data_IF_568599132909
#
_entry.id   IF_568599132909
#
_cell.length_a   1.000
_cell.length_b   1.000
_cell.length_c   1.000
_cell.angle_alpha   90.00
_cell.angle_beta   90.00
_cell.angle_gamma   90.00
#
_symmetry.space_group_name_H-M   'P 1'
#
loop_
_entity.id
_entity.type
_entity.pdbx_description
1 polymer ?
#
# COMPACT_ATOMS: atom_id res chain seq x y z
N UNK A 1 26.37 -26.00 7.39
CA UNK A 1 25.69 -24.99 8.27
C UNK A 1 26.62 -24.56 9.26
N UNK A 2 26.51 -23.24 9.49
CA UNK A 2 27.30 -22.94 10.79
C UNK A 2 26.13 -22.13 11.75
N UNK A 3 26.37 -22.88 13.13
CA UNK A 3 24.77 -22.50 14.06
C UNK A 3 25.64 -22.47 15.31
N UNK A 4 24.60 -21.59 16.53
CA UNK A 4 25.47 -21.08 17.11
C UNK A 4 26.50 -20.59 18.25
N UNK A 5 27.56 -20.10 17.47
CA UNK A 5 28.84 -20.09 17.63
C UNK A 5 28.63 -18.43 18.11
N UNK A 6 28.47 -17.68 18.83
CA UNK A 6 28.23 -16.74 19.66
C UNK A 6 29.30 -16.29 19.43
N UNK A 7 30.79 -16.84 20.00
CA UNK A 7 32.00 -16.38 19.68
C UNK A 7 32.87 -16.37 18.24
N UNK A 8 31.91 -16.76 17.35
CA UNK A 8 32.67 -16.59 16.07
C UNK A 8 32.33 -15.49 15.83
N UNK A 9 32.91 -14.40 15.65
CA UNK A 9 33.22 -13.00 15.05
C UNK A 9 33.69 -12.63 13.74
N UNK A 10 34.53 -13.66 13.24
CA UNK A 10 35.15 -13.80 12.04
C UNK A 10 35.33 -14.97 11.39
N UNK A 11 34.96 -14.75 10.18
CA UNK A 11 35.23 -15.86 8.98
C UNK A 11 36.03 -15.38 7.84
N UNK A 12 37.26 -16.12 7.61
CA UNK A 12 38.72 -15.97 6.90
C UNK A 12 37.76 -15.90 5.32
N UNK A 13 37.80 -14.78 4.95
CA UNK A 13 37.74 -14.90 3.16
C UNK A 13 37.86 -15.51 2.20
N UNK A 14 38.99 -16.54 2.28
CA UNK A 14 39.23 -17.53 1.71
C UNK A 14 38.70 -19.10 2.23
N UNK A 15 37.84 -19.41 3.23
CA UNK A 15 37.03 -20.09 3.73
C UNK A 15 35.95 -20.72 3.01
N UNK A 16 35.30 -20.31 2.42
CA UNK A 16 34.36 -20.66 1.10
C UNK A 16 34.95 -20.39 -0.51
N UNK A 17 35.17 -21.58 -0.67
CA UNK A 17 36.10 -21.54 -2.50
C UNK A 17 35.61 -23.06 -2.62
N UNK A 18 35.24 -23.18 -4.20
CA UNK A 18 35.31 -23.64 -4.77
C UNK A 18 34.29 -25.30 -4.41
N UNK A 19 32.83 -24.71 -4.35
CA UNK A 19 32.36 -25.41 -4.17
C UNK A 19 30.52 -26.14 -4.70
N UNK A 20 31.22 -26.90 -6.09
CA UNK A 20 30.52 -27.03 -7.07
C UNK A 20 29.20 -27.51 -6.42
N UNK A 21 29.23 -28.44 -5.70
CA UNK A 21 28.02 -29.49 -5.08
C UNK A 21 27.31 -28.63 -4.39
N UNK A 22 27.48 -27.50 -4.07
CA UNK A 22 26.86 -27.04 -2.73
C UNK A 22 25.80 -26.18 -3.06
N UNK A 23 24.24 -26.68 -2.13
CA UNK A 23 22.80 -26.29 -2.45
C UNK A 23 22.45 -25.73 -1.47
N UNK A 24 22.54 -25.69 -0.13
CA UNK A 24 22.51 -24.83 1.19
C UNK A 24 23.69 -24.08 1.57
N UNK A 25 23.99 -22.97 1.77
CA UNK A 25 24.31 -22.30 3.51
C UNK A 25 23.73 -21.49 4.64
N UNK A 26 23.82 -22.02 5.32
CA UNK A 26 23.04 -21.67 6.69
C UNK A 26 24.57 -21.12 7.52
N UNK A 27 23.83 -19.82 8.21
CA UNK A 27 24.59 -18.75 9.03
C UNK A 27 23.42 -18.62 10.36
N UNK A 28 23.71 -19.01 11.17
CA UNK A 28 22.58 -18.82 12.57
C UNK A 28 23.33 -18.45 13.70
N UNK A 29 22.83 -17.45 14.32
CA UNK A 29 23.34 -16.97 15.95
C UNK A 29 24.69 -17.24 16.15
N UNK A 30 25.13 -16.46 15.40
CA UNK A 30 26.82 -16.13 15.36
C UNK A 30 27.35 -14.52 15.72
N UNK A 31 28.31 -14.48 16.74
CA UNK A 31 29.01 -13.35 16.91
C UNK A 31 29.22 -12.59 15.73
N UNK A 32 29.41 -13.06 14.34
CA UNK A 32 30.20 -12.10 12.70
C UNK A 32 29.40 -10.46 12.77
N UNK A 33 30.46 -9.74 12.60
CA UNK A 33 30.59 -8.37 12.64
C UNK A 33 30.60 -7.73 11.04
N UNK A 34 30.88 -8.40 10.20
CA UNK A 34 31.05 -8.45 9.24
C UNK A 34 30.28 -9.96 7.95
N UNK A 35 30.36 -8.98 6.93
CA UNK A 35 29.01 -10.30 6.05
C UNK A 35 30.19 -11.05 5.25
N UNK A 36 30.11 -12.32 5.33
CA UNK A 36 31.21 -13.65 4.67
C UNK A 36 31.15 -13.12 3.41
N UNK A 37 32.53 -13.64 2.77
CA UNK A 37 32.50 -13.64 1.39
C UNK A 37 32.33 -14.89 0.92
N UNK A 38 31.75 -14.77 0.16
CA UNK A 38 31.07 -16.01 -0.85
C UNK A 38 31.03 -15.76 -2.07
N UNK A 39 32.53 -15.18 -2.78
CA UNK A 39 31.82 -15.00 -4.05
C UNK A 39 32.80 -16.02 -4.95
N UNK A 40 33.37 -16.68 -3.92
CA UNK A 40 34.37 -17.71 -4.62
C UNK A 40 33.97 -19.30 -4.39
N UNK A 41 32.42 -18.96 -4.38
CA UNK A 41 31.30 -20.29 -4.42
C UNK A 41 31.61 -21.15 -5.58
N UNK A 42 30.69 -20.87 -6.16
CA UNK A 42 30.49 -21.17 -7.72
C UNK A 42 30.36 -22.40 -7.50
N UNK A 43 28.79 -22.54 -7.31
CA UNK A 43 27.74 -23.39 -7.50
C UNK A 43 27.55 -23.40 -8.42
N UNK A 44 26.73 -24.61 -8.52
CA UNK A 44 26.24 -25.53 -10.09
C UNK A 44 25.27 -25.84 -9.79
N UNK A 45 24.13 -25.81 -8.28
CA UNK A 45 23.46 -26.11 -7.83
C UNK A 45 21.72 -25.36 -9.07
N UNK A 46 20.72 -26.30 -9.45
CA UNK A 46 19.71 -25.46 -9.74
C UNK A 46 19.12 -23.88 -8.79
N UNK A 47 18.91 -24.57 -7.99
CA UNK A 47 18.05 -23.78 -6.87
C UNK A 47 18.92 -23.53 -5.52
N UNK A 48 20.42 -22.51 -5.44
CA UNK A 48 20.90 -22.54 -4.23
C UNK A 48 19.88 -21.68 -3.47
N UNK A 49 20.17 -21.87 -2.13
CA UNK A 49 19.23 -21.66 -1.03
C UNK A 49 20.73 -20.89 0.14
N UNK A 50 20.63 -19.61 0.26
CA UNK A 50 21.49 -18.93 1.15
C UNK A 50 20.45 -18.63 2.46
N UNK A 51 21.19 -19.07 3.39
CA UNK A 51 20.25 -18.69 4.98
C UNK A 51 21.11 -17.88 6.00
N UNK A 52 20.86 -16.39 6.23
CA UNK A 52 21.59 -15.88 7.01
C UNK A 52 21.02 -15.13 8.24
N UNK A 53 20.47 -16.08 9.23
CA UNK A 53 19.89 -15.13 10.34
C UNK A 53 20.34 -15.61 11.90
N UNK A 54 19.55 -14.54 12.52
CA UNK A 54 20.07 -14.63 13.71
C UNK A 54 21.37 -13.91 14.49
N UNK A 55 22.13 -13.04 13.14
CA UNK A 55 23.37 -12.35 13.78
C UNK A 55 23.16 -11.13 14.21
N UNK A 56 22.74 -10.37 15.11
CA UNK A 56 22.83 -8.89 15.03
C UNK A 56 23.48 -8.24 15.37
N UNK A 57 24.65 -8.33 15.26
CA UNK A 57 25.77 -7.63 14.99
C UNK A 57 26.38 -7.31 13.32
N UNK A 58 25.90 -7.70 12.42
CA UNK A 58 25.97 -7.53 11.11
C UNK A 58 24.98 -6.79 10.30
N UNK A 59 26.15 -5.33 10.32
CA UNK A 59 25.49 -4.16 10.31
C UNK A 59 24.96 -4.22 8.42
N UNK A 60 25.80 -4.63 7.54
CA UNK A 60 25.29 -4.22 6.19
C UNK A 60 26.09 -5.40 5.49
N UNK A 61 24.86 -5.52 4.06
CA UNK A 61 24.94 -6.00 3.14
C UNK A 61 26.10 -5.68 1.95
N UNK A 62 27.20 -6.02 1.53
CA UNK A 62 28.06 -5.15 1.00
C UNK A 62 27.59 -5.00 -0.61
N UNK A 63 28.21 -4.34 -1.62
CA UNK A 63 28.43 -4.34 -2.80
C UNK A 63 28.77 -6.06 -3.40
N UNK A 64 28.58 -6.56 -4.33
CA UNK A 64 28.67 -7.56 -5.05
C UNK A 64 28.46 -9.00 -4.25
N UNK A 65 28.18 -8.92 -2.51
CA UNK A 65 27.99 -9.88 -1.90
C UNK A 65 27.88 -11.23 -2.33
N UNK A 66 27.13 -11.39 -3.43
CA UNK A 66 26.59 -13.12 -3.60
C UNK A 66 26.85 -12.68 -5.21
N UNK A 67 27.63 -12.25 -5.69
CA UNK A 67 28.26 -12.08 -7.12
C UNK A 67 29.59 -13.49 -7.46
N UNK A 68 29.10 -14.62 -8.41
CA UNK A 68 29.92 -15.66 -8.12
C UNK A 68 29.48 -16.69 -7.01
N UNK A 69 28.56 -16.65 -6.58
CA UNK A 69 27.71 -17.46 -5.37
C UNK A 69 26.89 -19.01 -6.56
N UNK A 70 26.30 -18.46 -6.98
CA UNK A 70 25.46 -19.25 -7.99
C UNK A 70 25.46 -18.78 -9.81
N UNK A 71 25.10 -19.87 -10.68
CA UNK A 71 25.00 -19.53 -11.94
C UNK A 71 23.20 -19.42 -12.19
N UNK A 72 23.22 -20.02 -11.89
CA UNK A 72 21.40 -20.63 -11.91
C UNK A 72 20.58 -19.64 -10.47
N UNK A 73 19.36 -20.48 -10.38
CA UNK A 73 18.58 -19.38 -9.44
C UNK A 73 19.19 -19.11 -7.71
N UNK A 74 18.95 -18.12 -7.24
CA UNK A 74 19.58 -17.86 -5.97
C UNK A 74 18.28 -17.13 -4.96
N UNK A 75 18.02 -18.11 -4.13
CA UNK A 75 17.33 -17.67 -2.71
C UNK A 75 17.67 -17.38 -1.75
N UNK A 76 17.37 -15.71 -0.97
CA UNK A 76 18.25 -15.23 -0.48
C UNK A 76 17.24 -14.72 0.67
N UNK A 77 17.47 -15.99 2.16
CA UNK A 77 17.09 -15.85 3.27
C UNK A 77 17.93 -15.08 4.46
N UNK A 78 17.61 -13.58 4.41
CA UNK A 78 18.28 -12.95 4.82
C UNK A 78 17.84 -12.09 6.00
N UNK A 79 16.98 -12.48 7.25
CA UNK A 79 16.14 -12.45 8.52
C UNK A 79 16.70 -12.21 9.32
N UNK A 80 15.95 -11.48 10.56
CA UNK A 80 16.45 -11.61 11.60
C UNK A 80 17.74 -10.90 12.07
N UNK A 81 18.63 -10.32 11.19
CA UNK A 81 19.79 -9.76 11.52
C UNK A 81 20.17 -8.12 11.84
N UNK A 82 21.48 -7.26 11.96
CA UNK A 82 21.53 -6.66 12.57
C UNK A 82 21.34 -5.55 11.55
N UNK A 83 20.71 -5.75 10.45
CA UNK A 83 21.05 -4.97 8.98
C UNK A 83 20.66 -3.21 8.96
N UNK A 84 21.58 -2.62 9.05
CA UNK A 84 21.26 -1.01 8.80
C UNK A 84 20.98 -0.98 7.92
N UNK A 85 21.78 -1.39 6.62
CA UNK A 85 21.95 -0.63 5.28
C UNK A 85 22.25 -1.85 4.25
N UNK A 86 21.64 -1.76 3.18
CA UNK A 86 22.01 -2.36 1.28
C UNK A 86 22.86 -1.50 0.63
N UNK A 87 23.77 -2.05 0.72
CA UNK A 87 24.87 -1.12 -0.40
C UNK A 87 24.21 -1.27 -1.88
N UNK A 88 24.81 -0.27 -3.00
CA UNK A 88 24.52 -0.28 -4.25
C UNK A 88 25.27 -1.34 -5.00
N UNK A 89 24.71 -1.92 -5.66
CA UNK A 89 24.85 -3.59 -6.47
C UNK A 89 24.92 -4.57 -5.41
N UNK A 90 24.80 -4.62 -4.51
CA UNK A 90 24.70 -5.58 -3.32
C UNK A 90 24.26 -6.81 -4.25
N UNK A 91 23.14 -7.02 -5.14
CA UNK A 91 22.98 -8.66 -5.92
C UNK A 91 23.28 -8.40 -7.14
N UNK A 92 24.57 -7.52 -7.56
CA UNK A 92 25.27 -7.98 -9.11
C UNK A 92 25.85 -8.94 -9.31
N UNK A 93 25.35 -9.17 -10.60
CA UNK A 93 26.18 -10.85 -11.25
C UNK A 93 24.93 -11.70 -10.78
N UNK A 94 23.75 -11.92 -10.64
CA UNK A 94 23.04 -12.91 -10.01
C UNK A 94 21.53 -13.31 -10.49
N UNK A 95 20.95 -14.32 -10.54
CA UNK A 95 19.53 -14.53 -10.75
C UNK A 95 19.03 -14.68 -9.77
N UNK A 96 17.68 -13.61 -9.20
CA UNK A 96 17.24 -13.80 -7.35
C UNK A 96 16.06 -14.47 -8.16
N UNK A 97 15.40 -15.40 -7.44
CA UNK A 97 13.97 -15.91 -7.10
C UNK A 97 13.52 -15.11 -5.92
N UNK A 98 13.72 -15.38 -4.73
CA UNK A 98 13.11 -14.80 -3.06
C UNK A 98 14.09 -14.16 -2.37
N UNK A 99 13.14 -13.16 -2.62
CA UNK A 99 14.89 -12.11 -0.65
C UNK A 99 13.97 -12.22 0.20
N UNK A 100 13.93 -12.45 1.08
CA UNK A 100 13.49 -12.34 2.38
C UNK A 100 14.40 -11.67 3.74
N UNK A 101 14.06 -10.26 4.03
CA UNK A 101 14.98 -9.05 4.33
C UNK A 101 13.75 -9.40 5.59
N UNK A 102 12.99 -9.81 5.75
CA UNK A 102 12.27 -9.33 6.85
C UNK A 102 12.57 -9.14 8.82
N UNK A 103 12.11 -9.07 9.49
CA UNK A 103 12.26 -9.05 10.95
C UNK A 103 13.77 -8.21 11.05
N UNK A 104 14.55 -7.69 10.17
CA UNK A 104 15.56 -6.62 10.10
C UNK A 104 15.34 -4.96 10.83
N UNK A 105 15.04 -5.13 11.92
CA UNK A 105 14.39 -3.73 12.77
C UNK A 105 15.15 -2.87 12.77
N UNK A 106 16.57 -2.94 12.07
CA UNK A 106 17.13 -1.23 11.98
C UNK A 106 17.48 -1.21 10.42
N UNK A 107 17.10 -1.90 9.50
CA UNK A 107 17.38 -1.52 8.50
C UNK A 107 16.52 -0.49 7.57
N UNK A 108 17.14 0.29 7.52
CA UNK A 108 16.55 2.01 6.67
C UNK A 108 16.61 1.69 5.32
N UNK A 109 17.65 1.93 4.79
CA UNK A 109 18.04 2.10 3.61
C UNK A 109 18.29 0.64 2.61
N UNK A 110 17.82 0.64 1.93
CA UNK A 110 18.39 -0.34 0.27
C UNK A 110 18.41 0.74 -0.39
N UNK A 111 19.60 0.83 -1.28
CA UNK A 111 20.15 1.86 -2.08
C UNK A 111 19.34 1.84 -3.46
N UNK A 112 18.89 3.20 -3.89
CA UNK A 112 18.33 2.64 -5.39
C UNK A 112 19.17 1.67 -6.41
N UNK A 113 20.25 1.79 -6.57
CA UNK A 113 21.03 0.93 -7.24
C UNK A 113 21.38 -0.69 -6.63
N UNK A 114 21.18 -1.17 -5.79
CA UNK A 114 21.29 -2.36 -4.90
C UNK A 114 20.74 -3.27 -5.92
N UNK A 115 19.72 -3.42 -7.29
CA UNK A 115 19.28 -4.48 -7.84
C UNK A 115 20.10 -4.07 -9.37
N UNK A 116 20.61 -3.29 -9.25
CA UNK A 116 21.76 -3.06 -10.48
C UNK A 116 22.34 -3.87 -11.22
N UNK A 117 22.22 -4.52 -12.05
CA UNK A 117 23.26 -5.81 -12.78
C UNK A 117 22.40 -7.17 -12.49
N UNK A 118 21.55 -7.23 -11.44
CA UNK A 118 20.54 -8.40 -11.73
C UNK A 118 20.28 -9.18 -13.20
N UNK A 119 20.82 -10.02 -13.45
CA UNK A 119 20.62 -10.86 -14.24
C UNK A 119 18.64 -11.32 -14.60
N UNK A 120 18.03 -11.59 -13.56
CA UNK A 120 17.04 -12.02 -13.51
C UNK A 120 16.09 -12.16 -12.56
N UNK A 121 14.72 -11.62 -11.63
CA UNK A 121 13.97 -10.93 -11.03
C UNK A 121 14.34 -10.17 -9.81
N UNK A 122 14.04 -9.59 -8.35
CA UNK A 122 13.40 -10.95 -7.48
C UNK A 122 11.80 -10.89 -8.60
N UNK A 123 11.48 -12.03 -7.77
CA UNK A 123 10.02 -12.64 -8.00
C UNK A 123 9.43 -12.75 -6.90
N UNK A 124 10.05 -12.86 -5.61
CA UNK A 124 9.54 -12.03 -3.96
C UNK A 124 10.10 -11.47 -3.52
N UNK A 125 9.64 -10.62 -3.01
CA UNK A 125 10.39 -9.44 -1.51
C UNK A 125 9.68 -8.96 -0.55
N UNK A 126 10.45 -9.91 0.73
CA UNK A 126 9.62 -9.77 2.24
C UNK A 126 10.46 -8.91 2.63
N UNK A 127 9.92 -7.29 2.86
CA UNK A 127 10.87 -6.03 3.81
C UNK A 127 9.92 -6.29 4.74
N UNK A 128 9.32 -7.04 5.65
CA UNK A 128 8.01 -7.14 6.60
C UNK A 128 8.79 -6.88 8.09
N UNK A 129 7.91 -5.81 9.18
CA UNK A 129 8.99 -5.59 10.34
C UNK A 129 10.07 -4.94 10.69
N UNK A 130 10.38 -4.19 8.85
CA UNK A 130 11.69 -3.75 9.09
C UNK A 130 11.23 -1.94 9.08
N UNK A 131 12.48 -1.32 8.95
CA UNK A 131 12.63 0.61 9.12
C UNK A 131 12.64 0.81 7.80
N UNK A 132 12.61 0.44 6.60
CA UNK A 132 12.90 0.84 5.62
C UNK A 132 12.17 2.39 4.96
N UNK A 133 12.48 3.80 4.48
CA UNK A 133 11.85 4.48 4.10
C UNK A 133 11.21 4.43 2.88
N UNK A 134 11.84 4.00 1.78
CA UNK A 134 11.82 4.27 0.08
C UNK A 134 12.06 2.91 -0.37
N UNK A 135 11.25 1.64 -0.85
CA UNK A 135 11.82 0.99 -1.89
C UNK A 135 12.39 1.74 -3.38
N UNK A 136 13.78 0.60 -4.15
CA UNK A 136 14.31 1.43 -5.18
C UNK A 136 13.40 1.35 -6.12
N UNK A 137 13.87 2.20 -7.41
CA UNK A 137 12.90 2.11 -8.17
C UNK A 137 13.08 1.69 -9.66
N UNK A 138 14.32 1.13 -9.53
CA UNK A 138 15.00 0.21 -10.64
C UNK A 138 15.14 -1.35 -10.23
N UNK A 139 15.23 -2.04 -10.94
CA UNK A 139 15.31 -3.50 -10.25
C UNK A 139 13.76 -4.41 -9.97
N UNK A 140 13.19 -3.90 -10.08
CA UNK A 140 11.48 -4.57 -9.04
C UNK A 140 10.63 -4.60 -10.69
N UNK A 141 11.27 -4.79 -11.77
CA UNK A 141 10.23 -5.39 -12.81
C UNK A 141 9.31 -6.83 -13.02
N UNK A 142 10.49 -7.66 -12.79
CA UNK A 142 9.84 -8.82 -12.63
C UNK A 142 9.09 -9.34 -10.89
N UNK A 143 8.99 -8.69 -10.09
CA UNK A 143 8.44 -9.06 -9.07
C UNK A 143 6.66 -9.53 -9.15
N UNK A 144 6.27 -10.69 -8.61
CA UNK A 144 5.68 -11.18 -8.66
C UNK A 144 4.50 -10.98 -7.16
N UNK A 145 5.40 -10.74 -6.17
CA UNK A 145 4.94 -10.72 -4.73
C UNK A 145 5.60 -9.95 -3.51
N UNK A 146 5.20 -9.04 -3.23
CA UNK A 146 5.89 -7.53 -2.58
C UNK A 146 5.18 -7.99 -0.70
N UNK A 147 5.57 -8.23 0.05
CA UNK A 147 5.51 -8.25 1.19
C UNK A 147 6.17 -7.23 2.45
N UNK A 148 5.22 -6.34 2.59
CA UNK A 148 5.88 -5.00 3.83
C UNK A 148 4.92 -5.08 4.57
N UNK A 149 4.54 -6.14 5.54
CA UNK A 149 3.62 -5.97 6.61
C UNK A 149 4.27 -5.42 8.10
N UNK A 150 3.73 -4.35 8.43
CA UNK A 150 4.14 -3.61 9.95
C UNK A 150 5.79 -2.57 9.74
N UNK A 151 5.82 -2.00 8.20
CA UNK A 151 6.55 -1.23 7.93
C UNK A 151 6.20 -0.01 7.86
N UNK A 152 6.05 0.94 8.96
CA UNK A 152 5.20 1.59 8.77
C UNK A 152 6.01 3.16 8.62
N UNK A 153 7.31 2.91 8.04
CA UNK A 153 8.14 3.75 7.81
C UNK A 153 8.26 3.97 6.29
N UNK A 154 7.49 3.14 5.46
CA UNK A 154 7.47 3.24 4.32
C UNK A 154 6.26 4.07 3.92
N UNK A 155 6.51 4.87 3.75
CA UNK A 155 5.26 5.68 3.47
C UNK A 155 4.80 6.11 2.17
N UNK A 156 5.57 5.94 1.05
CA UNK A 156 5.53 6.01 -0.50
C UNK A 156 5.92 4.81 -0.86
N UNK A 157 5.28 4.33 -2.35
CA UNK A 157 5.62 3.11 -2.76
C UNK A 157 6.19 3.99 -4.47
N UNK A 158 7.29 3.30 -5.06
CA UNK A 158 7.49 3.15 -6.47
C UNK A 158 6.05 3.23 -7.33
N UNK A 159 6.12 4.05 -8.61
CA UNK A 159 5.09 4.00 -9.18
C UNK A 159 4.67 2.93 -9.53
N UNK A 160 2.96 2.43 -9.83
CA UNK A 160 2.61 0.93 -10.31
C UNK A 160 2.90 0.62 -11.44
N UNK A 161 3.18 1.56 -12.65
CA UNK A 161 3.97 1.05 -14.07
C UNK A 161 5.38 0.10 -13.80
N UNK A 162 5.93 -0.01 -12.62
CA UNK A 162 7.14 -0.35 -12.26
C UNK A 162 6.94 -2.23 -11.87
N UNK A 163 5.46 -2.16 -11.56
CA UNK A 163 4.72 -3.51 -10.90
C UNK A 163 4.55 -4.29 -12.13
N UNK A 164 5.01 -4.36 -12.94
CA UNK A 164 4.54 -4.97 -14.48
C UNK A 164 4.00 -6.43 -14.48
N UNK A 165 4.74 -7.30 -13.33
CA UNK A 165 4.52 -8.83 -13.18
C UNK A 165 3.95 -8.83 -11.28
N UNK A 166 3.59 -8.06 -11.00
CA UNK A 166 2.48 -8.08 -9.87
C UNK A 166 1.53 -8.86 -9.86
N UNK A 167 1.32 -9.88 -8.77
CA UNK A 167 0.09 -10.72 -8.20
C UNK A 167 -0.43 -10.55 -6.76
N UNK A 168 0.81 -10.64 -5.94
CA UNK A 168 0.33 -10.18 -4.59
C UNK A 168 1.35 -8.93 -3.79
N UNK A 169 0.62 -8.21 -3.23
CA UNK A 169 0.72 -7.34 -2.25
C UNK A 169 0.37 -7.00 -1.26
N UNK A 170 1.29 -6.89 -0.02
CA UNK A 170 0.64 -7.16 1.28
C UNK A 170 1.66 -6.07 2.09
N UNK A 171 0.69 -5.20 2.38
CA UNK A 171 1.42 -4.16 2.98
C UNK A 171 0.61 -3.50 4.13
N UNK A 172 1.71 -2.20 4.70
CA UNK A 172 1.27 -2.16 5.80
C UNK A 172 0.10 -0.55 6.01
N UNK A 173 -0.32 -0.28 4.70
CA UNK A 173 -1.58 1.00 4.46
C UNK A 173 -2.47 0.58 3.89
N UNK A 174 -3.54 0.38 3.65
CA UNK A 174 -4.67 0.21 2.84
C UNK A 174 -4.72 1.03 1.87
N UNK A 175 -4.51 2.51 2.22
CA UNK A 175 -4.48 3.42 0.65
C UNK A 175 -3.37 3.36 -0.54
N UNK A 176 -2.40 2.19 0.10
CA UNK A 176 -1.19 2.04 -0.91
C UNK A 176 -1.76 1.05 -2.06
N UNK A 177 -2.97 0.04 -1.65
CA UNK A 177 -3.97 -0.51 -2.46
C UNK A 177 -5.24 -0.15 -3.40
N UNK A 178 -5.11 1.25 -2.89
CA UNK A 178 -5.96 1.61 -3.81
C UNK A 178 -5.34 2.26 -5.22
N UNK A 179 -3.59 2.57 -5.52
CA UNK A 179 -3.38 2.63 -6.45
C UNK A 179 -3.76 1.57 -7.31
N UNK A 180 -3.20 0.16 -7.00
CA UNK A 180 -3.66 -0.95 -7.74
C UNK A 180 -4.93 -1.24 -8.50
N UNK A 181 -5.80 -0.92 -7.29
CA UNK A 181 -7.37 -0.88 -7.78
C UNK A 181 -7.28 -0.12 -9.11
N UNK A 182 -7.31 1.22 -8.99
CA UNK A 182 -7.15 2.59 -10.09
C UNK A 182 -6.42 2.27 -11.00
N UNK A 183 -5.63 1.26 -11.04
CA UNK A 183 -4.27 1.22 -12.15
C UNK A 183 -5.64 0.06 -13.41
N UNK A 184 -6.45 -1.10 -12.20
CA UNK A 184 -7.18 -2.06 -13.38
C UNK A 184 -8.12 -0.75 -13.31
N UNK A 185 -8.58 -0.31 -13.34
CA UNK A 185 -10.28 0.43 -13.94
C UNK A 185 -9.58 1.24 -15.38
N UNK A 186 -8.38 1.87 -15.57
CA UNK A 186 -7.71 2.40 -16.64
C UNK A 186 -7.58 1.60 -17.44
N UNK A 187 -6.45 0.26 -17.17
CA UNK A 187 -5.79 -0.35 -17.76
C UNK A 187 -7.19 -1.50 -18.61
N UNK A 188 -8.39 -2.01 -18.14
CA UNK A 188 -9.38 -2.41 -18.41
C UNK A 188 -10.15 -1.91 -18.86
N UNK A 189 -10.13 -0.75 -19.35
CA UNK A 189 -10.69 0.48 -20.35
C UNK A 189 -9.92 0.32 -21.36
N UNK A 190 -8.35 0.42 -21.34
CA UNK A 190 -7.69 0.15 -22.60
C UNK A 190 -7.80 -0.77 -23.51
N UNK A 191 -7.84 -1.86 -22.44
CA UNK A 191 -7.61 -3.14 -23.10
C UNK A 191 -8.90 -3.66 -23.77
N UNK A 192 -10.15 -3.34 -22.99
CA UNK A 192 -11.57 -3.56 -23.49
C UNK A 192 -11.32 -2.90 -24.54
N UNK A 193 -10.87 -1.68 -25.40
CA UNK A 193 -10.95 -0.75 -26.47
C UNK A 193 -10.15 -1.37 -27.47
N UNK A 194 -8.91 -1.62 -26.98
CA UNK A 194 -8.23 -2.85 -27.65
C UNK A 194 -8.77 -3.78 -28.28
N UNK A 195 -9.12 -4.68 -27.31
CA UNK A 195 -9.70 -5.93 -27.85
C UNK A 195 -10.75 -5.98 -28.03
N UNK A 196 -12.19 -4.94 -28.57
CA UNK A 196 -13.08 -5.06 -29.44
C UNK A 196 -12.92 -4.42 -30.42
N UNK A 197 -11.44 -3.65 -30.85
CA UNK A 197 -11.54 -3.03 -32.03
C UNK A 197 -10.70 -4.60 -32.95
N UNK A 198 -9.94 -5.39 -31.96
CA UNK A 198 -9.40 -7.16 -32.53
C UNK A 198 -10.82 -7.75 -33.17
N UNK A 199 -12.13 -7.31 -32.14
CA UNK A 199 -13.24 -8.49 -32.66
C UNK A 199 -13.61 -7.87 -34.25
N UNK A 200 -13.31 -6.91 -34.55
CA UNK A 200 -14.05 -6.55 -35.77
C UNK A 200 -13.03 -6.91 -36.70
N UNK A 201 -12.04 -6.60 -36.50
CA UNK A 201 -10.83 -7.18 -37.83
C UNK A 201 -10.61 -8.62 -38.28
N UNK A 202 -11.31 -9.72 -37.87
CA UNK A 202 -11.36 -10.83 -37.54
C UNK A 202 -12.14 -11.45 -39.17
N UNK A 203 -12.83 -10.30 -39.34
CA UNK A 203 -13.88 -10.80 -40.76
C UNK A 203 -13.53 -10.41 -41.78
N UNK A 204 -12.09 -10.84 -42.49
CA UNK A 204 -11.59 -11.19 -43.73
C UNK A 204 -10.09 -12.08 -43.42
N UNK A 205 -10.40 -13.56 -44.67
CA UNK A 205 -9.31 -14.07 -45.17
C UNK A 205 -8.95 -15.18 -43.92
N UNK A 206 -9.38 -16.51 -43.70
CA UNK A 206 -8.83 -17.65 -43.76
C UNK A 206 -9.28 -18.69 -44.06
N UNK A 207 -8.93 -19.31 -45.50
CA UNK A 207 -9.17 -20.26 -46.13
C UNK A 207 -7.49 -20.63 -46.53
N UNK A 208 -6.54 -22.19 -46.49
CA UNK A 208 -7.25 -23.41 -45.80
C UNK A 208 -6.11 -24.01 -46.02
N UNK A 209 -6.19 -25.38 -45.11
CA UNK A 209 -5.19 -27.11 -45.53
C UNK A 209 -3.40 -26.29 -44.73
N UNK A 210 -2.81 -27.94 -44.78
CA UNK A 210 -3.30 -29.16 -43.90
C UNK A 210 -2.68 -29.68 -42.87
N UNK A 211 -2.88 -30.64 -42.41
CA UNK A 211 -2.46 -31.85 -41.01
C UNK A 211 -2.76 -32.79 -41.89
N UNK A 212 -2.08 -33.99 -42.19
CA UNK A 212 -2.34 -35.41 -42.50
C UNK A 212 -0.94 -36.11 -41.88
N UNK A 213 -1.96 -37.10 -40.92
CA UNK A 213 -1.19 -38.42 -39.84
C UNK A 213 -0.31 -37.76 -38.86
N UNK A 214 -0.44 -38.19 -37.49
CA UNK A 214 -1.06 -38.84 -36.65
C UNK A 214 -0.29 -40.23 -36.26
N UNK A 215 0.06 -40.96 -35.44
CA UNK A 215 -0.67 -41.07 -34.30
C UNK A 215 0.01 -41.04 -32.65
N UNK A 216 -0.56 -41.64 -31.89
CA UNK A 216 0.27 -42.18 -30.45
C UNK A 216 1.49 -41.46 -29.92
N UNK A 217 0.96 -41.11 -28.73
CA UNK A 217 0.27 -41.47 -27.37
C UNK A 217 0.44 -41.23 -25.72
N UNK A 218 -0.83 -40.53 -25.37
CA UNK A 218 -1.43 -40.78 -24.21
C UNK A 218 -1.03 -41.47 -23.30
N UNK A 219 -1.47 -40.04 -22.43
CA UNK A 219 -0.72 -40.37 -20.72
C UNK A 219 -2.27 -40.81 -19.83
N UNK A 220 -2.09 -41.38 -18.89
CA UNK A 220 -2.76 -42.17 -18.10
C UNK A 220 -3.26 -41.09 -17.06
N UNK A 221 -4.80 -41.26 -16.61
CA UNK A 221 -5.50 -40.90 -15.58
C UNK A 221 -6.67 -41.69 -15.48
N UNK A 222 -6.71 -42.49 -14.09
CA UNK A 222 -7.92 -43.22 -14.00
C UNK A 222 -8.79 -42.82 -13.47
N UNK A 223 -10.11 -43.57 -13.74
CA UNK A 223 -11.33 -43.03 -13.63
C UNK A 223 -11.96 -43.21 -12.09
N UNK A 224 -13.17 -42.60 -12.14
CA UNK A 224 -14.20 -42.87 -11.34
C UNK A 224 -15.44 -42.38 -11.53
N UNK A 225 -16.20 -43.09 -12.35
CA UNK A 225 -17.79 -43.05 -12.44
C UNK A 225 -18.88 -42.89 -11.58
N UNK A 226 -19.98 -42.30 -11.77
CA UNK A 226 -20.86 -42.41 -11.57
C UNK A 226 -22.26 -41.80 -12.50
N UNK A 227 -23.21 -42.35 -12.82
CA UNK A 227 -24.01 -42.23 -14.35
C UNK A 227 -25.23 -41.30 -14.18
N UNK A 228 -25.64 -40.47 -14.94
CA UNK A 228 -27.03 -40.20 -15.89
C UNK A 228 -26.93 -38.69 -16.76
N UNK A 229 -27.99 -38.96 -17.77
CA UNK A 229 -28.57 -39.63 -18.11
C UNK A 229 -28.92 -38.92 -19.45
N UNK A 230 -29.21 -39.60 -20.88
CA UNK A 230 -29.63 -39.45 -22.07
C UNK A 230 -30.78 -37.70 -22.62
N UNK A 231 -30.81 -37.29 -23.99
CA UNK A 231 -30.59 -38.21 -25.18
C UNK A 231 -30.62 -36.99 -26.40
N UNK A 232 -30.30 -36.84 -27.81
CA UNK A 232 -31.10 -36.62 -29.01
C UNK A 232 -31.09 -34.97 -29.52
N UNK A 233 -30.38 -34.25 -30.33
CA UNK A 233 -30.10 -34.87 -31.95
C UNK A 233 -30.43 -33.78 -32.77
N UNK A 234 -29.67 -34.05 -33.95
CA UNK A 234 -29.57 -33.88 -35.34
C UNK A 234 -28.50 -32.53 -35.91
N UNK A 235 -26.95 -32.29 -36.25
CA UNK A 235 -26.91 -32.01 -37.78
C UNK A 235 -27.49 -30.28 -38.15
N UNK A 236 -26.53 -29.83 -39.30
CA UNK A 236 -26.19 -30.10 -40.42
C UNK A 236 -24.80 -28.67 -41.05
N UNK A 237 -24.52 -29.24 -42.19
CA UNK A 237 -23.07 -29.05 -42.61
C UNK A 237 -22.80 -27.60 -43.39
N UNK A 238 -21.76 -27.25 -43.79
CA UNK A 238 -21.17 -26.18 -44.74
C UNK A 238 -19.67 -26.56 -45.46
N UNK A 239 -19.71 -26.10 -46.56
CA UNK A 239 -18.92 -26.29 -47.67
C UNK A 239 -17.53 -25.74 -48.18
N UNK A 240 -16.22 -25.92 -48.47
CA UNK A 240 -15.16 -25.59 -49.38
C UNK A 240 -15.08 -24.24 -49.48
N UNK A 241 -13.44 -24.13 -49.82
CA UNK A 241 -12.70 -23.91 -50.85
C UNK A 241 -11.46 -22.70 -50.45
N UNK A 242 -11.04 -22.26 -51.05
CA UNK A 242 -9.05 -21.26 -51.35
C UNK A 242 -9.57 -19.77 -50.86
N UNK A 243 -8.25 -18.56 -51.18
CA UNK A 243 -7.18 -18.95 -51.29
C UNK A 243 -6.14 -17.84 -50.83
N UNK A 244 -5.09 -17.01 -51.40
CA UNK A 244 -4.29 -16.31 -51.16
C UNK A 244 -4.81 -14.94 -50.91
N UNK A 245 -3.23 -13.92 -49.80
CA UNK A 245 -2.18 -13.34 -50.12
C UNK A 245 -1.85 -12.31 -49.21
N UNK A 246 -0.90 -11.81 -49.43
CA UNK A 246 0.35 -10.79 -48.83
C UNK A 246 -0.24 -9.57 -48.35
N UNK A 247 -0.02 -8.47 -47.47
CA UNK A 247 1.31 -7.09 -47.44
C UNK A 247 1.88 -6.82 -46.15
N UNK A 248 2.32 -6.13 -45.38
CA UNK A 248 3.29 -5.30 -44.36
C UNK A 248 2.54 -3.79 -44.25
N UNK A 249 3.02 -3.43 -43.63
CA UNK A 249 1.95 -1.92 -42.83
C UNK A 249 3.45 -1.86 -41.78
N UNK A 250 4.66 -1.13 -41.84
CA UNK A 250 5.24 -0.32 -40.70
C UNK A 250 5.10 0.85 -40.10
N UNK A 251 5.42 1.03 -38.74
CA UNK A 251 4.43 2.56 -38.01
C UNK A 251 6.24 2.57 -37.40
N UNK A 252 6.92 3.69 -37.49
CA UNK A 252 7.97 4.05 -36.84
C UNK A 252 7.68 5.57 -35.74
N UNK A 253 8.47 5.80 -34.61
CA UNK A 253 8.22 6.56 -33.24
C UNK A 253 9.45 7.45 -33.43
N UNK A 254 9.14 8.47 -33.33
CA UNK A 254 9.41 9.96 -32.30
C UNK A 254 9.61 11.52 -32.96
N UNK A 255 9.72 12.38 -32.13
CA UNK A 255 10.31 13.41 -32.06
C UNK A 255 9.70 15.05 -32.82
N UNK A 256 10.05 16.24 -31.77
CA UNK A 256 9.46 17.11 -32.29
C UNK A 256 10.40 17.88 -32.99
N UNK A 257 9.99 18.88 -33.52
CA UNK A 257 10.72 20.22 -34.28
C UNK A 257 10.62 20.31 -35.64
N UNK A 258 10.37 21.37 -36.14
CA UNK A 258 10.09 22.59 -37.03
C UNK A 258 10.33 22.18 -38.66
N UNK A 259 9.52 22.62 -39.80
CA UNK A 259 9.54 22.74 -40.92
C UNK A 259 10.41 23.25 -41.49
N UNK A 260 10.91 22.09 -42.62
CA UNK A 260 11.79 22.74 -43.96
C UNK A 260 11.62 21.94 -45.58
N UNK A 261 11.55 22.13 -46.44
CA UNK A 261 11.03 21.19 -47.49
C UNK A 261 12.46 21.09 -48.42
N UNK A 262 12.48 19.67 -49.15
CA UNK A 262 13.56 19.08 -49.84
C UNK A 262 13.86 17.74 -50.41
N UNK A 263 13.55 17.61 -51.33
CA UNK A 263 14.18 16.40 -51.93
C UNK A 263 15.87 16.27 -52.07
N UNK A 264 16.53 14.61 -52.15
CA UNK A 264 16.06 13.66 -53.01
C UNK A 264 16.72 12.55 -52.89
N UNK A 265 16.08 11.46 -53.49
CA UNK A 265 17.21 10.33 -53.27
C UNK A 265 18.53 9.72 -53.83
N UNK A 266 19.58 8.86 -52.76
CA UNK A 266 20.26 7.98 -54.03
C UNK A 266 20.80 6.71 -52.99
N UNK A 267 20.33 5.79 -53.14
CA UNK A 267 21.20 4.36 -53.30
C UNK A 267 22.33 4.22 -53.60
N UNK A 268 23.60 3.54 -52.85
CA UNK A 268 23.59 2.07 -52.80
C UNK A 268 23.85 1.44 -51.96
N UNK A 269 24.03 0.13 -52.47
CA UNK A 269 23.93 -1.53 -51.33
C UNK A 269 25.78 -0.89 -50.79
N UNK A 270 25.85 -1.73 -49.50
CA UNK A 270 27.07 -2.32 -49.30
C UNK A 270 26.57 -2.84 -47.93
N UNK A 271 26.70 -4.52 -48.09
CA UNK A 271 26.76 -5.58 -46.94
C UNK A 271 27.37 -4.89 -45.78
N UNK A 272 26.91 -5.64 -44.52
CA UNK A 272 27.12 -6.35 -43.67
C UNK A 272 26.79 -6.68 -42.26
N UNK A 273 25.97 -8.05 -42.09
CA UNK A 273 25.52 -8.89 -40.98
C UNK A 273 25.43 -7.84 -39.54
N UNK A 274 23.97 -7.74 -39.03
CA UNK A 274 23.60 -8.06 -37.79
C UNK A 274 22.70 -8.98 -37.34
N UNK A 275 22.90 -9.64 -36.45
CA UNK A 275 21.53 -10.32 -36.19
C UNK A 275 20.22 -9.76 -35.70
N UNK A 276 19.20 -9.92 -36.38
CA UNK A 276 17.88 -9.87 -35.61
C UNK A 276 17.50 -10.34 -33.92
N UNK A 277 17.33 -9.99 -32.68
CA UNK A 277 16.75 -10.36 -32.04
C UNK A 277 15.31 -10.08 -31.84
N UNK A 278 14.53 -10.64 -32.68
CA UNK A 278 13.01 -10.87 -32.45
C UNK A 278 12.34 -10.67 -31.64
N UNK A 279 12.35 -9.98 -29.90
CA UNK A 279 11.34 -10.30 -28.73
C UNK A 279 9.94 -10.10 -29.19
N UNK A 280 9.14 -10.81 -29.60
CA UNK A 280 7.94 -11.13 -30.37
C UNK A 280 7.12 -10.93 -28.75
N UNK A 281 6.72 -9.66 -28.07
CA UNK A 281 5.76 -9.73 -27.13
C UNK A 281 4.07 -10.30 -27.43
N UNK A 282 4.09 -11.87 -27.52
CA UNK A 282 2.69 -12.20 -27.84
C UNK A 282 1.88 -11.77 -26.60
N UNK A 283 0.82 -10.12 -26.86
CA UNK A 283 -0.16 -10.20 -25.87
C UNK A 283 -1.15 -10.92 -25.87
N UNK A 284 -1.17 -12.14 -25.15
CA UNK A 284 -2.10 -13.14 -25.04
C UNK A 284 -3.11 -12.37 -24.57
N UNK A 285 -4.53 -12.84 -24.71
CA UNK A 285 -5.55 -12.02 -23.57
C UNK A 285 -5.82 -13.18 -22.85
N UNK A 286 -4.76 -13.06 -22.12
CA UNK A 286 -5.62 -14.54 -20.93
C UNK A 286 -5.89 -13.05 -19.35
N UNK A 287 -6.51 -13.63 -18.51
CA UNK A 287 -7.26 -12.96 -18.33
C UNK A 287 -6.54 -12.08 -16.78
N UNK A 288 -6.68 -10.97 -17.09
CA UNK A 288 -5.82 -9.73 -15.96
C UNK A 288 -6.28 -10.55 -14.47
N UNK A 289 -5.32 -11.28 -14.19
CA UNK A 289 -5.14 -11.68 -12.74
C UNK A 289 -4.83 -10.52 -11.95
N UNK A 290 -6.09 -10.55 -10.78
CA UNK A 290 -6.28 -8.99 -10.01
C UNK A 290 -4.89 -9.34 -9.28
N UNK A 291 -4.48 -7.89 -9.20
CA UNK A 291 -3.37 -7.91 -8.30
C UNK A 291 -3.84 -8.30 -6.71
N UNK A 292 -3.80 -9.05 -5.76
CA UNK A 292 -4.20 -9.33 -4.83
C UNK A 292 -3.79 -8.60 -3.46
N UNK A 293 -4.21 -7.43 -3.47
CA UNK A 293 -3.62 -6.30 -2.12
C UNK A 293 -4.12 -6.18 -0.75
N UNK A 294 -3.85 -6.84 -0.01
CA UNK A 294 -3.87 -6.24 1.47
C UNK A 294 -3.28 -5.66 2.32
N UNK A 295 -3.63 -4.87 3.33
CA UNK A 295 -5.05 -4.85 3.72
C UNK A 295 -6.36 -4.27 3.04
N UNK A 296 -7.17 -4.47 2.15
CA UNK A 296 -8.43 -3.89 1.70
C UNK A 296 -8.90 -2.74 2.03
N UNK A 297 -8.98 -1.81 1.11
CA UNK A 297 -9.38 -0.25 1.85
C UNK A 297 -11.18 -0.29 1.98
N UNK A 298 -11.12 -0.37 3.13
CA UNK A 298 -12.25 0.33 3.95
C UNK A 298 -13.25 0.90 4.31
N UNK A 299 -14.73 1.56 4.55
CA UNK A 299 -15.15 2.15 4.15
C UNK A 299 -15.18 3.23 5.49
N UNK A 300 -14.10 3.11 5.77
CA UNK A 300 -13.23 4.25 7.15
C UNK A 300 -12.13 4.77 6.55
N UNK A 301 -11.55 3.86 5.40
CA UNK A 301 -10.36 4.39 5.05
C UNK A 301 -10.66 4.32 3.28
N UNK A 302 -11.34 5.42 2.80
CA UNK A 302 -11.56 5.08 1.28
C UNK A 302 -10.79 5.77 0.63
N UNK A 303 -10.46 5.48 -1.03
CA UNK A 303 -9.26 5.89 -2.09
C UNK A 303 -9.33 7.30 -2.24
N UNK A 304 -10.61 7.58 -2.57
CA UNK A 304 -10.76 9.15 -3.47
C UNK A 304 -11.19 10.11 -2.78
N UNK A 305 -11.66 10.11 -1.82
CA UNK A 305 -12.45 10.97 -1.18
C UNK A 305 -13.01 10.59 0.36
N UNK A 306 -12.44 11.83 1.48
CA UNK A 306 -12.94 11.14 2.74
C UNK A 306 -14.38 10.99 3.27
N UNK A 307 -15.34 12.04 1.93
CA UNK A 307 -16.65 12.32 2.29
C UNK A 307 -17.01 11.81 1.08
N UNK A 308 -17.39 10.58 0.76
CA UNK A 308 -17.79 9.78 -0.66
C UNK A 308 -18.75 10.39 -1.68
N UNK A 309 -19.88 10.78 -0.55
CA UNK A 309 -21.24 11.02 -1.61
C UNK A 309 -20.86 13.19 -1.47
N UNK A 310 -21.00 13.45 -2.58
CA UNK A 310 -21.88 15.01 -2.83
C UNK A 310 -22.63 15.34 -1.53
N UNK A 311 -23.97 14.27 -1.67
CA UNK A 311 -24.95 15.23 -1.07
C UNK A 311 -24.25 15.15 0.56
N UNK A 312 -23.44 14.02 0.99
CA UNK A 312 -23.02 14.39 2.35
C UNK A 312 -22.25 15.61 2.67
N UNK A 313 -21.08 15.79 1.41
CA UNK A 313 -20.04 17.03 1.55
C UNK A 313 -21.09 18.47 1.45
N UNK A 314 -22.55 18.33 0.83
CA UNK A 314 -23.43 19.46 1.39
C UNK A 314 -24.13 19.52 2.39
N UNK A 315 -24.86 18.64 2.89
CA UNK A 315 -24.85 18.76 4.22
C UNK A 315 -23.83 19.14 5.30
N UNK A 316 -22.53 18.27 5.42
CA UNK A 316 -21.63 18.90 6.16
C UNK A 316 -21.29 19.94 6.28
N UNK A 317 -20.91 20.58 5.49
CA UNK A 317 -20.79 21.76 4.80
C UNK A 317 -22.06 22.92 5.65
N UNK A 318 -23.28 22.23 5.21
CA UNK A 318 -24.47 23.78 5.84
C UNK A 318 -24.43 23.18 7.19
N UNK A 319 -24.29 22.08 7.70
CA UNK A 319 -24.29 21.87 9.30
C UNK A 319 -23.56 22.35 10.01
N UNK A 320 -22.02 22.31 9.60
CA UNK A 320 -20.60 23.00 10.39
C UNK A 320 -21.00 24.52 10.05
N UNK A 321 -21.32 25.13 9.05
CA UNK A 321 -21.54 26.78 8.84
C UNK A 321 -22.22 26.92 9.89
N UNK A 322 -23.56 26.47 10.20
CA UNK A 322 -25.00 26.31 10.96
C UNK A 322 -24.09 26.55 12.24
N UNK A 323 -23.88 25.22 13.03
CA UNK A 323 -22.68 24.95 14.25
C UNK A 323 -21.99 25.72 14.62
N UNK A 324 -21.15 26.65 13.63
CA UNK A 324 -20.10 27.83 14.37
C UNK A 324 -20.82 29.16 14.58
N UNK A 325 -21.55 29.52 13.09
CA UNK A 325 -22.30 30.98 13.20
C UNK A 325 -23.20 30.34 14.79
N UNK A 326 -23.91 29.52 14.72
CA UNK A 326 -25.45 29.62 15.96
C UNK A 326 -24.46 29.62 17.15
N UNK A 327 -23.63 29.00 17.75
CA UNK A 327 -22.89 28.50 18.72
C UNK A 327 -21.84 30.03 18.93
N UNK A 328 -21.25 30.61 18.32
CA UNK A 328 -20.47 31.46 18.64
C UNK A 328 -21.65 33.19 18.52
N UNK A 329 -22.63 32.74 18.24
CA UNK A 329 -23.85 33.90 18.66
C UNK A 329 -24.14 33.61 19.61
N UNK A 330 -24.46 32.42 19.91
CA UNK A 330 -24.48 32.30 21.23
C UNK A 330 -24.29 32.38 22.54
N UNK A 331 -22.41 32.23 22.30
CA UNK A 331 -21.55 32.95 23.36
C UNK A 331 -21.40 34.26 23.35
N UNK A 332 -21.48 35.10 21.82
CA UNK A 332 -21.41 35.95 21.71
C UNK A 332 -22.41 37.16 23.20
N UNK A 333 -23.73 36.56 22.60
CA UNK A 333 -25.07 37.60 23.63
C UNK A 333 -24.44 36.83 24.82
N UNK A 334 -24.39 35.81 25.12
CA UNK A 334 -24.48 35.23 26.69
C UNK A 334 -22.79 35.84 27.12
N UNK A 335 -21.74 36.31 26.28
CA UNK A 335 -20.83 37.11 27.63
C UNK A 335 -20.89 38.54 26.92
N UNK A 336 -21.35 39.46 25.99
CA UNK A 336 -21.40 40.30 26.27
C UNK A 336 -22.72 40.70 26.70
N UNK A 337 -23.75 39.92 27.15
CA UNK A 337 -24.93 40.56 28.25
C UNK A 337 -24.66 40.86 29.53
N UNK A 338 -25.06 42.24 29.83
CA UNK A 338 -24.80 42.84 30.94
C UNK A 338 -25.68 42.18 32.39
N UNK A 339 -26.58 41.39 31.83
CA UNK A 339 -27.32 40.74 33.24
C UNK A 339 -26.60 39.44 33.60
N UNK A 340 -26.82 39.24 35.07
CA UNK A 340 -26.13 38.60 36.15
C UNK A 340 -25.85 37.51 35.45
N UNK A 341 -24.90 36.62 35.57
CA UNK A 341 -24.68 35.44 34.73
C UNK A 341 -25.47 33.92 35.95
N UNK A 342 -26.73 33.48 35.61
CA UNK A 342 -27.09 32.35 36.46
C UNK A 342 -26.36 31.19 35.95
N UNK A 343 -26.73 30.00 36.66
CA UNK A 343 -26.47 29.14 37.06
C UNK A 343 -26.59 28.35 35.29
N UNK A 344 -28.44 28.07 35.05
CA UNK A 344 -28.04 27.78 33.84
C UNK A 344 -27.77 28.64 32.36
N UNK A 345 -27.56 29.85 32.70
CA UNK A 345 -26.47 30.71 31.34
C UNK A 345 -24.92 30.61 31.34
N UNK A 346 -24.75 30.05 32.57
CA UNK A 346 -23.79 29.72 32.51
C UNK A 346 -22.87 28.17 32.01
N UNK A 347 -24.30 27.41 32.49
CA UNK A 347 -24.11 25.84 31.81
C UNK A 347 -23.79 25.67 30.36
N UNK A 348 -25.19 26.95 29.34
CA UNK A 348 -25.68 27.10 28.29
C UNK A 348 -23.89 27.80 27.33
N UNK A 349 -23.04 28.59 28.19
CA UNK A 349 -22.13 28.73 27.65
C UNK A 349 -21.43 27.79 27.46
N UNK A 350 -21.17 27.12 28.37
CA UNK A 350 -20.49 25.38 28.39
C UNK A 350 -20.49 24.55 27.32
N UNK A 351 -22.07 24.33 27.28
CA UNK A 351 -22.18 23.38 26.00
C UNK A 351 -22.38 24.51 24.36
N UNK A 352 -22.57 25.75 24.74
CA UNK A 352 -22.52 26.22 23.26
C UNK A 352 -20.76 26.34 22.75
N UNK A 353 -19.66 26.11 23.50
CA UNK A 353 -18.66 26.42 23.71
C UNK A 353 -18.15 24.83 22.86
N UNK A 354 -18.46 23.85 23.54
CA UNK A 354 -18.08 22.00 23.21
C UNK A 354 -19.27 22.04 21.58
N UNK A 355 -20.21 22.85 21.40
CA UNK A 355 -20.53 22.32 20.35
C UNK A 355 -20.07 23.60 19.14
N UNK A 356 -19.44 24.25 19.47
CA UNK A 356 -18.42 25.19 19.21
C UNK A 356 -17.18 24.32 18.29
N UNK A 357 -16.42 23.49 19.53
CA UNK A 357 -15.81 23.00 19.17
C UNK A 357 -15.56 21.65 18.40
N UNK A 358 -16.98 21.08 18.26
CA UNK A 358 -17.46 19.94 17.07
C UNK A 358 -17.85 21.08 15.75
N UNK A 359 -18.10 22.06 16.00
CA UNK A 359 -17.59 23.18 14.46
C UNK A 359 -16.22 23.15 14.38
N UNK A 360 -15.50 22.87 14.70
CA UNK A 360 -14.35 23.58 13.98
C UNK A 360 -13.61 22.52 14.08
N UNK A 361 -14.10 20.90 14.53
CA UNK A 361 -13.10 19.82 14.51
C UNK A 361 -14.12 19.39 12.82
N UNK A 362 -15.29 19.66 12.37
CA UNK A 362 -16.37 19.64 10.93
C UNK A 362 -15.78 20.11 9.78
N UNK A 363 -15.21 21.41 10.39
CA UNK A 363 -14.57 22.05 9.65
C UNK A 363 -13.67 21.88 9.01
N UNK A 364 -12.26 21.63 10.10
CA UNK A 364 -11.62 20.65 9.55
C UNK A 364 -11.29 19.63 8.87
N UNK A 365 -12.04 18.66 9.00
CA UNK A 365 -12.06 17.46 8.27
C UNK A 365 -12.85 17.83 6.85
N UNK A 366 -13.66 18.69 6.76
CA UNK A 366 -14.30 19.26 5.57
C UNK A 366 -13.29 20.17 4.74
N UNK A 367 -12.67 20.67 5.06
CA UNK A 367 -11.43 21.27 4.59
C UNK A 367 -10.27 20.13 4.34
N UNK A 368 -10.16 19.37 4.58
CA UNK A 368 -9.14 18.32 4.55
C UNK A 368 -9.89 17.97 3.10
N UNK A 369 -11.22 17.40 3.17
CA UNK A 369 -11.88 16.44 1.89
C UNK A 369 -11.63 17.55 0.79
N UNK A 370 -11.93 19.21 0.80
CA UNK A 370 -12.19 19.51 -0.11
C UNK A 370 -10.72 20.02 -0.60
N UNK A 371 -9.41 19.68 -0.13
CA UNK A 371 -8.67 19.87 -0.52
C UNK A 371 -7.42 18.84 -1.00
N UNK A 372 -7.69 17.54 -0.62
CA UNK A 372 -7.49 16.26 -1.05
C UNK A 372 -8.17 15.97 -2.00
N UNK A 373 -9.45 16.39 -2.88
CA UNK A 373 -10.67 15.89 -3.46
C UNK A 373 -10.01 14.95 -4.66
N UNK A 374 -10.76 13.64 -5.10
CA UNK A 374 -10.24 12.78 -5.63
C UNK A 374 -9.06 11.85 -6.07
N UNK A 375 -7.68 12.58 -4.66
CA UNK A 375 -6.85 12.02 -4.82
C UNK A 375 -6.47 11.77 -2.96
N UNK A 376 -7.19 11.52 -2.39
CA UNK A 376 -7.11 11.15 -0.71
C UNK A 376 -5.74 10.36 -0.29
N UNK A 377 -5.90 9.43 -1.31
CA UNK A 377 -4.88 7.86 -1.20
C UNK A 377 -2.96 8.63 -1.04
N UNK A 378 -3.22 9.45 -2.19
CA UNK A 378 -1.95 10.02 -1.76
C UNK A 378 -1.46 10.61 -0.63
N UNK A 379 -2.61 11.62 0.27
CA UNK A 379 -1.83 12.30 0.96
C UNK A 379 -2.43 11.93 2.51
N UNK A 380 -3.31 10.47 2.32
CA UNK A 380 -4.03 9.90 3.36
C UNK A 380 -3.25 9.06 4.49
N UNK A 381 -2.26 8.87 4.43
CA UNK A 381 -0.38 8.35 5.42
C UNK A 381 -0.04 9.72 5.97
N UNK A 382 0.16 10.93 5.51
CA UNK A 382 0.10 12.32 5.88
C UNK A 382 -0.83 13.23 6.67
N UNK A 383 -2.29 12.88 6.50
CA UNK A 383 -3.14 13.45 6.77
C UNK A 383 -3.12 12.61 8.67
N UNK A 384 -3.06 11.11 8.61
CA UNK A 384 -3.68 10.31 9.12
C UNK A 384 -2.06 9.99 10.42
N UNK A 385 -1.01 10.11 10.17
CA UNK A 385 0.33 10.66 10.72
C UNK A 385 0.80 11.87 11.14
N UNK A 386 -0.01 12.65 10.64
CA UNK A 386 0.51 13.82 10.55
C UNK A 386 -0.36 14.47 11.74
N UNK A 387 0.27 15.59 12.53
CA UNK A 387 -0.35 16.60 13.63
C UNK A 387 -1.83 16.92 13.42
N UNK A 388 -2.32 17.63 11.97
CA UNK A 388 -3.78 17.58 11.96
C UNK A 388 -4.67 16.35 12.18
N UNK A 389 -4.55 15.42 12.10
CA UNK A 389 -5.56 14.27 12.41
C UNK A 389 -5.34 14.35 14.13
N UNK A 390 -4.30 14.18 14.88
CA UNK A 390 -4.15 13.99 16.12
C UNK A 390 -4.93 15.14 16.95
N UNK A 391 -5.00 16.68 16.29
CA UNK A 391 -5.35 17.69 16.49
C UNK A 391 -7.18 17.52 15.89
N UNK A 392 -7.80 17.24 15.52
CA UNK A 392 -9.02 16.38 14.97
C UNK A 392 -9.71 15.50 15.95
N UNK A 393 -8.91 13.94 16.13
CA UNK A 393 -8.98 13.41 17.10
C UNK A 393 -9.22 13.94 18.63
N UNK A 394 -8.49 14.78 19.03
CA UNK A 394 -7.96 15.40 20.38
C UNK A 394 -9.80 16.27 20.45
N UNK A 395 -10.15 17.39 19.35
CA UNK A 395 -11.46 17.78 19.28
C UNK A 395 -12.98 17.16 19.30
N UNK A 396 -12.60 16.22 18.93
CA UNK A 396 -14.11 15.53 18.58
C UNK A 396 -14.18 14.96 19.60
N UNK A 397 -13.18 14.03 20.40
CA UNK A 397 -13.36 13.24 21.92
C UNK A 397 -13.39 14.44 22.99
N UNK A 398 -12.91 15.44 22.95
CA UNK A 398 -13.05 16.36 24.01
C UNK A 398 -14.23 17.07 23.75
N UNK A 399 -15.19 18.06 22.91
CA UNK A 399 -16.17 18.33 22.67
C UNK A 399 -17.49 17.47 22.46
N UNK A 400 -17.29 16.18 22.05
CA UNK A 400 -18.36 15.34 22.27
C UNK A 400 -18.70 15.05 23.99
N UNK A 401 -17.44 14.95 24.69
CA UNK A 401 -17.54 14.46 26.25
C UNK A 401 -18.17 15.50 26.90
N UNK A 402 -17.69 16.98 26.94
CA UNK A 402 -17.99 17.78 27.19
C UNK A 402 -19.39 18.48 27.29
N UNK A 403 -19.79 18.07 25.77
CA UNK A 403 -21.50 18.52 25.50
C UNK A 403 -22.38 17.60 26.36
N UNK A 404 -22.02 16.05 26.57
CA UNK A 404 -22.42 14.94 27.06
C UNK A 404 -22.52 15.40 28.61
N UNK A 405 -21.12 15.74 29.29
CA UNK A 405 -21.61 15.78 30.87
C UNK A 405 -21.91 17.27 30.89
N UNK A 406 -21.33 18.61 30.07
CA UNK A 406 -22.88 19.70 30.33
C UNK A 406 -24.58 19.44 30.32
N UNK A 407 -24.47 18.54 29.03
CA UNK A 407 -25.96 18.35 29.00
C UNK A 407 -26.69 17.52 30.45
N UNK A 408 -25.73 16.54 31.24
CA UNK A 408 -25.73 15.91 32.51
C UNK A 408 -25.74 16.97 33.88
N UNK A 409 -24.98 18.08 33.48
CA UNK A 409 -24.99 19.30 34.74
C UNK A 409 -26.40 19.83 34.57
N UNK A 410 -27.03 20.37 33.28
CA UNK A 410 -28.12 20.68 32.88
C UNK A 410 -29.41 20.45 33.24
N UNK A 411 -29.47 19.12 33.18
CA UNK A 411 -30.59 18.46 33.81
C UNK A 411 -30.36 18.26 35.02
N UNK A 412 -29.60 17.73 35.72
CA UNK A 412 -29.36 18.01 37.41
C UNK A 412 -29.83 19.19 37.90
N UNK A 413 -29.39 20.43 37.12
CA UNK A 413 -29.59 21.58 37.88
C UNK A 413 -31.40 21.69 37.54
N UNK A 414 -31.61 21.42 36.43
CA UNK A 414 -33.27 21.56 36.47
C UNK A 414 -34.20 20.53 36.89
N UNK A 415 -33.41 19.50 37.74
CA UNK A 415 -34.09 18.29 38.23
C UNK A 415 -34.60 19.49 39.50
N UNK A 416 -33.04 19.55 40.43
CA UNK A 416 -32.47 20.37 41.47
C UNK A 416 -33.78 21.31 41.67
N UNK A 417 -33.32 21.96 40.91
CA UNK A 417 -34.83 23.75 40.32
C UNK A 417 -35.63 23.84 40.99
N UNK A 418 -36.44 22.62 40.14
CA UNK A 418 -38.04 22.47 40.18
C UNK A 418 -38.74 21.75 41.81
N UNK A 419 -37.25 20.86 42.07
CA UNK A 419 -38.03 19.63 43.48
C UNK A 419 -37.95 20.78 44.56
N UNK A 420 -36.74 21.75 44.83
CA UNK A 420 -36.58 22.76 45.86
C UNK A 420 -36.64 24.18 45.88
N UNK A 421 -37.91 24.34 44.56
CA UNK A 421 -38.04 25.46 44.26
C UNK A 421 -38.79 26.37 45.14
N UNK A 422 -39.50 25.89 46.26
CA UNK A 422 -39.98 26.48 47.37
C UNK A 422 -39.10 26.85 48.69
N UNK A 423 -37.78 26.45 48.63
CA UNK A 423 -37.14 26.57 49.55
C UNK A 423 -35.19 27.44 49.32
N UNK A 424 -36.11 29.00 49.75
CA UNK A 424 -34.57 29.84 48.56
C UNK A 424 -33.47 29.48 49.12
N UNK A 425 -33.37 28.90 50.14
CA UNK A 425 -31.88 29.20 50.84
C UNK A 425 -31.07 27.64 50.26
N UNK A 426 -31.84 26.64 49.45
CA UNK A 426 -31.00 25.64 49.43
C UNK A 426 -30.03 25.43 47.74
N UNK A 427 -30.73 27.30 47.11
CA UNK A 427 -30.48 27.24 45.97
C UNK A 427 -29.35 27.27 45.32
N UNK A 428 -28.57 26.22 44.56
CA UNK A 428 -26.88 25.78 44.08
C UNK A 428 -26.50 27.52 43.23
N UNK A 429 -25.29 27.51 43.91
CA UNK A 429 -24.92 28.81 43.87
C UNK A 429 -23.53 28.76 42.70
N UNK A 430 -23.36 29.73 41.82
CA UNK A 430 -22.47 29.67 41.04
C UNK A 430 -20.98 28.76 41.17
N UNK A 431 -20.41 29.51 42.08
CA UNK A 431 -19.41 28.78 42.71
C UNK A 431 -19.39 27.33 42.89
N UNK A 432 -20.27 26.58 43.31
CA UNK A 432 -20.75 25.01 42.46
C UNK A 432 -20.47 24.61 41.17
N UNK A 433 -21.63 25.16 40.52
CA UNK A 433 -21.64 24.82 39.13
C UNK A 433 -19.90 25.21 38.83
N UNK A 434 -19.56 26.33 38.82
CA UNK A 434 -18.04 26.40 38.56
C UNK A 434 -17.03 24.95 38.99
N UNK A 435 -17.13 24.97 40.09
CA UNK A 435 -16.11 23.36 40.67
C UNK A 435 -17.01 22.16 39.73
N UNK A 436 -17.97 22.23 39.82
CA UNK A 436 -18.08 21.05 39.24
C UNK A 436 -18.13 21.06 37.84
N UNK A 437 -17.74 21.82 36.59
CA UNK A 437 -17.69 22.08 35.46
C UNK A 437 -16.44 22.28 35.62
N UNK A 438 -15.29 22.66 36.07
CA UNK A 438 -13.90 22.33 36.08
C UNK A 438 -13.86 21.07 36.46
N UNK A 439 -14.20 19.96 37.38
CA UNK A 439 -13.88 18.47 36.96
C UNK A 439 -14.11 17.90 35.93
N UNK A 440 -15.61 18.22 35.29
CA UNK A 440 -15.71 17.65 33.89
C UNK A 440 -14.90 17.91 33.23
N UNK A 441 -14.36 19.45 33.02
CA UNK A 441 -13.24 19.90 32.10
C UNK A 441 -12.15 18.83 32.03
N UNK A 442 -11.38 18.91 33.52
CA UNK A 442 -10.60 18.13 33.23
C UNK A 442 -10.54 16.32 32.74
N UNK A 443 -11.64 15.79 33.38
CA UNK A 443 -12.02 14.66 33.14
C UNK A 443 -11.85 14.74 31.53
N UNK A 444 -12.63 15.56 30.73
CA UNK A 444 -12.70 15.13 29.48
C UNK A 444 -11.63 15.86 28.76
N UNK A 445 -10.76 16.88 29.13
CA UNK A 445 -9.31 16.81 28.92
C UNK A 445 -8.21 15.55 28.75
N UNK A 446 -8.57 14.93 29.69
CA UNK A 446 -7.89 13.45 30.34
C UNK A 446 -8.25 12.50 29.06
N UNK A 447 -9.74 12.44 29.20
CA UNK A 447 -10.42 11.45 27.92
C UNK A 447 -9.47 11.82 26.94
N UNK A 448 -9.69 13.23 26.29
CA UNK A 448 -9.03 13.16 24.89
C UNK A 448 -7.35 13.57 24.70
N UNK A 449 -6.83 13.09 25.67
CA UNK A 449 -5.16 13.41 25.51
C UNK A 449 -4.88 11.05 25.68
N UNK A 450 -5.73 10.73 26.38
CA UNK A 450 -5.46 9.06 26.30
C UNK A 450 -4.81 7.98 24.99
N UNK A 451 -5.68 8.92 23.81
CA UNK A 451 -5.10 8.31 22.16
C UNK A 451 -4.11 8.91 21.93
N UNK A 452 -3.06 10.19 22.45
CA UNK A 452 -2.37 10.97 22.28
C UNK A 452 -0.89 9.91 22.77
N UNK A 453 -1.04 9.33 24.18
CA UNK A 453 -0.39 8.69 24.78
C UNK A 453 -0.31 6.98 24.53
N UNK A 454 -0.75 6.83 23.33
CA UNK A 454 -0.76 5.59 22.78
C UNK A 454 -1.26 4.13 23.38
N UNK A 455 -2.46 4.69 24.46
CA UNK A 455 -3.39 3.46 25.03
C UNK A 455 -4.51 3.27 23.96
N UNK A 456 -4.61 3.97 22.74
CA UNK A 456 -5.41 4.13 21.65
C UNK A 456 -4.94 4.68 20.24
N UNK A 457 -5.58 4.58 19.26
CA UNK A 457 -4.68 5.61 18.16
C UNK A 457 -5.42 6.32 17.45
N UNK A 458 -5.64 8.01 16.74
CA UNK A 458 -6.45 8.66 16.04
C UNK A 458 -5.90 8.48 15.01
N UNK A 459 -4.76 7.84 14.63
CA UNK A 459 -4.32 7.38 13.13
C UNK A 459 -4.67 6.66 12.18
N UNK A 460 -5.72 5.44 12.84
CA UNK A 460 -6.30 4.49 12.20
C UNK A 460 -7.02 4.62 11.31
N UNK A 461 -7.91 6.05 11.71
CA UNK A 461 -9.36 6.36 10.25
C UNK A 461 -9.20 7.46 10.20
N UNK A 462 -10.02 7.87 8.77
CA UNK A 462 -9.50 8.85 7.79
C UNK A 462 -10.53 10.03 8.83
N UNK A 463 -11.33 10.19 9.57
CA UNK A 463 -12.71 10.61 10.51
C UNK A 463 -11.56 10.67 11.95
N UNK A 464 -10.37 10.44 12.11
CA UNK A 464 -9.25 10.17 13.41
C UNK A 464 -10.26 10.02 14.49
N UNK A 465 -11.24 8.89 14.57
CA UNK A 465 -11.98 8.71 15.70
C UNK A 465 -11.09 7.66 16.34
N UNK A 466 -10.92 7.50 17.74
CA UNK A 466 -9.88 6.99 18.41
C UNK A 466 -10.68 5.61 18.15
N UNK A 467 -9.79 4.61 17.29
CA UNK A 467 -9.96 3.03 17.77
C UNK A 467 -8.78 2.08 17.93
N UNK A 468 -8.81 1.60 18.55
CA UNK A 468 -7.87 0.78 18.86
C UNK A 468 -7.14 -0.29 18.30
N UNK A 469 -5.72 -0.47 18.68
CA UNK A 469 -4.38 -0.66 18.10
C UNK A 469 -4.48 -2.24 18.15
N UNK A 470 -5.84 -2.93 17.50
CA UNK A 470 -5.62 -4.92 16.96
C UNK A 470 -3.88 -4.82 16.83
N UNK A 471 -3.38 -5.26 17.51
CA UNK A 471 -2.06 -6.69 17.43
C UNK A 471 -2.37 -8.06 17.42
N UNK A 472 -2.23 -8.63 16.17
CA UNK A 472 -1.67 -9.80 16.43
C UNK A 472 -0.04 -9.28 15.88
#
# INVERSE_FOLDING_TARGET
EIRNLRNLDYIDPDAFKNLPLLKYLGIFNTGLKVFPDLTKIYSSDVNFLLEIADNPFMTSVPANAFHGLCNESLTLKLYNNGFTSIQGHAFNGTNLDAIYLHKNKYLKVINEDAFLGVHSGPTLLDISRTVIVNLPVKGLESLKELMARNTWTLKKLPAVKIFLQLIRADLSYPSHCCAFKNWKKNSGILEYLMCNQSGSHSSRNRRSFRAIRGPFYKDYAEEYTERTDTVYDKNTKFTNFHENSQYYIFLEEHGEGNVGFGQELKNPQTEDMQAFDSHYDYLVCGGSEDVICTPEPDEFNPCEDIMGYQFLRIVVWFVNLLAIIGNVFVLFILLTSHYKLTVPRFLMCNLAFADFCMGLYLLLIASVDLYTRSEYYNHAIEWQTGPGCNTAGFFTVFASELSVYTLTVITLERWYAITFAMRPNRKIRLRHALVIMLGGWLSCFLLALLPLVRVSSYSKVSICLPMDTETP
#
